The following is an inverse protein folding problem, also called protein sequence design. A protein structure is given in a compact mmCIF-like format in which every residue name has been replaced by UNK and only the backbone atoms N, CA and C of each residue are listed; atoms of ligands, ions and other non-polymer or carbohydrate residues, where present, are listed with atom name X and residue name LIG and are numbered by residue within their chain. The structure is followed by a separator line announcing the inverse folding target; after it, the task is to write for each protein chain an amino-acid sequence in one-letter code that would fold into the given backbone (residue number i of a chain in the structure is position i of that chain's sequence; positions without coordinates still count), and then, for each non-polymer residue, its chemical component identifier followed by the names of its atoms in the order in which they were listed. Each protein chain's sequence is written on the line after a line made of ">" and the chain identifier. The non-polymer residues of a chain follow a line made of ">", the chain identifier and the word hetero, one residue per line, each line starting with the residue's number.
data_IF_954298070181
#
_entry.id   IF_954298070181
#
_cell.length_a   1.000
_cell.length_b   1.000
_cell.length_c   1.000
_cell.angle_alpha   90.00
_cell.angle_beta   90.00
_cell.angle_gamma   90.00
#
_symmetry.space_group_name_H-M   'P 1'
#
loop_
_entity.id
_entity.type
_entity.pdbx_description
1 polymer ?
#
# COMPACT_ATOMS: atom_id res chain seq x y z
N UNK A 1 -8.82 -19.46 10.34
CA UNK A 1 -7.72 -19.63 10.93
C UNK A 1 -7.42 -20.10 9.55
N UNK A 2 -5.80 -19.47 8.99
CA UNK A 2 -5.23 -20.34 7.90
C UNK A 2 -4.70 -21.40 8.40
N UNK A 3 -5.05 -22.43 7.65
CA UNK A 3 -4.57 -24.20 7.90
C UNK A 3 -2.87 -24.29 7.00
N UNK A 4 -2.88 -23.36 5.68
CA UNK A 4 -2.15 -24.07 5.18
C UNK A 4 -1.08 -22.90 4.59
N UNK A 5 -0.14 -22.59 4.22
CA UNK A 5 0.98 -22.04 3.46
C UNK A 5 0.20 -21.63 2.12
N UNK A 6 -0.21 -22.71 1.38
CA UNK A 6 -0.99 -22.40 0.11
C UNK A 6 -2.13 -21.76 0.19
N UNK A 7 -2.76 -21.32 1.47
CA UNK A 7 -3.80 -20.43 1.51
C UNK A 7 -3.79 -19.18 1.44
N UNK A 8 -2.47 -18.55 1.37
CA UNK A 8 -1.58 -17.17 1.46
C UNK A 8 -1.22 -16.79 0.32
N UNK A 9 -1.23 -17.91 -0.57
CA UNK A 9 -0.44 -17.67 -1.99
C UNK A 9 -1.40 -16.59 -3.08
N UNK A 10 -0.17 -15.69 -3.25
CA UNK A 10 -0.62 -14.35 -4.45
C UNK A 10 -1.18 -15.09 -5.01
N UNK A 11 -1.84 -14.35 -6.19
CA UNK A 11 -2.54 -14.55 -7.30
C UNK A 11 -1.53 -15.28 -8.48
N UNK A 12 -1.64 -16.33 -8.93
CA UNK A 12 -0.44 -16.85 -9.65
C UNK A 12 -0.42 -16.25 -10.82
N UNK A 13 -1.05 -15.53 -11.52
CA UNK A 13 -1.01 -14.82 -12.64
C UNK A 13 0.04 -13.35 -12.38
N UNK A 14 0.06 -12.68 -11.39
CA UNK A 14 0.73 -12.03 -11.16
C UNK A 14 2.51 -12.49 -10.76
N UNK A 15 2.40 -13.83 -9.85
CA UNK A 15 3.92 -14.20 -9.24
C UNK A 15 4.35 -14.42 -10.88
N UNK A 16 3.42 -15.11 -11.72
CA UNK A 16 3.97 -15.58 -13.30
C UNK A 16 4.47 -14.82 -14.29
N UNK A 17 4.03 -13.33 -13.88
CA UNK A 17 4.41 -12.38 -14.61
C UNK A 17 5.54 -11.78 -14.11
N UNK A 18 5.60 -11.50 -12.73
CA UNK A 18 7.09 -10.82 -12.04
C UNK A 18 8.03 -11.69 -12.23
N UNK A 19 7.56 -13.15 -12.69
CA UNK A 19 9.37 -14.10 -12.89
C UNK A 19 9.74 -13.79 -14.28
N UNK A 20 8.51 -13.66 -15.40
CA UNK A 20 9.24 -13.38 -16.69
C UNK A 20 9.68 -12.11 -16.68
N UNK A 21 8.93 -11.10 -16.11
CA UNK A 21 9.62 -9.54 -15.96
C UNK A 21 11.15 -9.71 -15.35
N UNK A 22 11.46 -10.48 -14.42
CA UNK A 22 12.83 -10.72 -13.76
C UNK A 22 14.05 -11.44 -15.09
N UNK A 23 13.60 -12.10 -16.06
CA UNK A 23 14.40 -13.10 -16.37
C UNK A 23 14.55 -12.38 -17.81
N UNK A 24 15.32 -13.08 -19.07
CA UNK A 24 14.90 -12.74 -20.28
C UNK A 24 14.40 -13.24 -21.11
N UNK A 25 14.20 -12.51 -22.48
CA UNK A 25 13.26 -12.97 -22.82
C UNK A 25 13.47 -14.34 -23.86
N UNK A 26 12.42 -15.02 -23.57
CA UNK A 26 12.16 -16.29 -24.00
C UNK A 26 12.53 -17.08 -22.75
N UNK A 27 13.03 -16.83 -21.85
CA UNK A 27 13.23 -17.87 -20.81
C UNK A 27 11.77 -18.62 -20.27
N UNK A 28 12.13 -19.85 -20.25
CA UNK A 28 11.01 -20.71 -19.60
C UNK A 28 11.23 -21.19 -18.14
N UNK A 29 9.96 -21.07 -17.70
CA UNK A 29 10.19 -21.48 -16.31
C UNK A 29 9.19 -22.70 -15.97
N UNK A 30 9.40 -23.97 -15.43
CA UNK A 30 8.61 -24.83 -15.29
C UNK A 30 7.48 -24.58 -14.09
N UNK A 31 6.48 -25.64 -14.09
CA UNK A 31 5.28 -25.38 -13.04
C UNK A 31 5.71 -25.27 -11.71
N UNK A 32 6.91 -26.61 -11.54
CA UNK A 32 7.66 -26.44 -9.78
C UNK A 32 7.88 -25.46 -9.38
N UNK A 33 8.98 -24.86 -10.60
CA UNK A 33 9.21 -23.49 -9.75
C UNK A 33 8.73 -22.46 -9.58
N UNK A 34 7.56 -22.23 -10.71
CA UNK A 34 6.32 -20.92 -10.32
C UNK A 34 5.60 -21.13 -8.80
N UNK A 35 5.94 -23.03 -8.63
CA UNK A 35 4.78 -23.14 -7.07
C UNK A 35 5.65 -22.65 -6.13
N UNK A 36 7.14 -23.16 -6.63
CA UNK A 36 8.20 -22.57 -5.30
C UNK A 36 8.04 -21.48 -5.18
N UNK A 37 8.21 -20.60 -5.84
CA UNK A 37 8.42 -19.03 -5.74
C UNK A 37 7.04 -18.82 -5.24
N UNK A 38 6.00 -18.79 -5.76
CA UNK A 38 4.49 -18.54 -5.27
C UNK A 38 4.93 -19.10 -3.96
N UNK A 39 5.19 -20.10 -2.77
CA UNK A 39 5.28 -20.83 -1.45
C UNK A 39 6.54 -19.68 -0.78
N UNK A 40 7.60 -19.31 -1.52
CA UNK A 40 8.78 -18.94 -1.16
C UNK A 40 8.21 -17.31 -0.66
N UNK A 41 7.05 -16.25 -1.51
CA UNK A 41 6.97 -15.30 -1.71
C UNK A 41 5.85 -15.10 -0.44
N UNK A 42 5.00 -15.78 -0.09
CA UNK A 42 3.85 -16.03 1.29
C UNK A 42 4.81 -16.35 1.91
N UNK A 43 6.09 -16.90 2.22
CA UNK A 43 7.11 -17.49 3.67
C UNK A 43 7.76 -16.05 3.99
N UNK A 44 8.10 -15.07 2.50
CA UNK A 44 9.07 -14.11 2.96
C UNK A 44 8.16 -12.65 3.79
N UNK A 45 6.99 -12.59 3.19
CA UNK A 45 5.83 -11.87 3.56
C UNK A 45 6.18 -12.16 5.67
N UNK A 46 5.62 -13.87 5.34
CA UNK A 46 5.19 -14.07 7.43
C UNK A 46 6.87 -13.87 7.60
N UNK A 47 8.04 -13.87 7.40
CA UNK A 47 9.38 -13.85 7.86
C UNK A 47 9.42 -12.78 7.97
N UNK A 48 9.61 -11.70 7.43
CA UNK A 48 9.70 -10.07 7.42
C UNK A 48 8.39 -9.32 8.07
N UNK A 49 7.21 -9.81 8.29
CA UNK A 49 6.32 -9.03 9.05
C UNK A 49 6.80 -10.15 10.62
N UNK A 50 7.43 -11.23 11.09
CA UNK A 50 7.99 -11.43 12.40
C UNK A 50 8.89 -10.59 12.55
N UNK A 51 10.25 -10.62 11.76
CA UNK A 51 11.39 -9.73 11.92
C UNK A 51 11.08 -8.55 12.15
N UNK A 52 9.93 -7.92 11.46
CA UNK A 52 9.53 -6.20 11.89
C UNK A 52 9.20 -6.21 13.28
N UNK A 53 8.07 -7.36 13.49
CA UNK A 53 7.48 -7.23 14.62
C UNK A 53 8.64 -7.23 15.68
N UNK A 54 9.31 -7.98 15.74
CA UNK A 54 10.24 -7.72 16.81
C UNK A 54 11.36 -6.90 17.11
N UNK A 55 11.47 -6.20 15.45
CA UNK A 55 12.22 -4.67 15.72
C UNK A 55 11.03 -3.80 16.45
N UNK A 56 9.95 -3.79 16.29
CA UNK A 56 9.09 -2.49 16.60
C UNK A 56 8.81 -3.10 18.25
N UNK A 57 8.94 -4.45 18.76
CA UNK A 57 9.16 -4.58 20.14
C UNK A 57 9.94 -4.18 21.24
N UNK A 58 11.36 -4.50 20.64
CA UNK A 58 12.56 -3.84 20.65
C UNK A 58 12.71 -2.77 21.07
N UNK A 59 12.15 -1.76 20.30
CA UNK A 59 11.86 0.00 20.39
C UNK A 59 10.52 0.43 21.14
N UNK A 60 9.76 -1.12 22.13
CA UNK A 60 8.74 -0.47 22.39
C UNK A 60 7.27 -0.01 21.94
N UNK A 61 7.70 -0.29 20.32
CA UNK A 61 6.19 0.04 19.55
C UNK A 61 5.64 -0.71 19.43
N UNK A 62 3.89 -0.60 19.91
CA UNK A 62 2.82 -1.45 19.75
C UNK A 62 2.36 -1.64 18.13
N UNK A 63 2.92 -0.65 17.27
CA UNK A 63 2.48 -0.83 16.16
C UNK A 63 3.70 -1.38 15.49
N UNK A 64 3.76 -1.46 14.33
CA UNK A 64 4.77 -2.33 13.38
C UNK A 64 5.16 -0.57 12.46
N UNK A 65 6.13 -0.15 12.50
CA UNK A 65 6.44 1.16 11.42
C UNK A 65 7.00 0.74 9.99
N UNK A 66 6.35 1.69 9.58
CA UNK A 66 8.00 1.55 7.93
C UNK A 66 9.38 1.96 8.19
N UNK A 67 10.09 2.40 9.12
CA UNK A 67 11.30 2.32 9.46
C UNK A 67 11.38 0.92 10.31
N UNK A 68 10.65 0.38 10.44
CA UNK A 68 10.82 -1.02 11.60
C UNK A 68 10.82 -2.16 10.37
N UNK A 69 9.95 -1.90 9.27
CA UNK A 69 10.05 -2.66 7.96
C UNK A 69 11.54 -2.67 7.39
N UNK A 70 11.83 -1.69 7.40
CA UNK A 70 13.09 -1.17 6.20
C UNK A 70 14.05 -1.91 7.02
N UNK A 71 14.70 -1.40 8.49
CA UNK A 71 15.43 -2.08 8.87
C UNK A 71 15.74 -3.27 9.18
N UNK A 72 14.36 -4.05 9.16
CA UNK A 72 14.68 -5.31 9.24
C UNK A 72 14.55 -6.11 8.02
N UNK A 73 14.47 -5.37 6.62
CA UNK A 73 14.96 -5.74 5.22
C UNK A 73 16.58 -5.63 5.03
N UNK A 74 17.01 -4.61 5.92
CA UNK A 74 18.67 -4.89 6.37
C UNK A 74 19.30 -5.62 7.05
N UNK A 75 18.79 -6.16 7.81
CA UNK A 75 18.63 -7.65 8.91
C UNK A 75 18.79 -8.89 8.45
N UNK A 76 18.20 -9.22 7.06
CA UNK A 76 17.53 -9.71 6.26
C UNK A 76 18.70 -9.80 5.12
N UNK A 77 19.76 -9.06 4.80
CA UNK A 77 20.89 -9.24 4.08
C UNK A 77 19.80 -8.64 2.61
N UNK A 78 18.49 -7.90 2.84
CA UNK A 78 17.95 -7.47 1.96
C UNK A 78 18.30 -6.15 1.37
N UNK A 79 19.22 -5.62 1.35
CA UNK A 79 19.57 -4.21 1.29
C UNK A 79 18.86 -3.98 -0.20
N UNK A 80 18.94 -4.25 -1.32
CA UNK A 80 19.06 -3.24 -2.35
C UNK A 80 17.32 -3.32 -2.49
N UNK A 81 16.55 -3.79 -1.48
CA UNK A 81 15.17 -3.10 -1.19
C UNK A 81 14.68 -1.96 -0.52
N UNK A 82 15.77 -1.46 0.47
CA UNK A 82 15.48 -0.36 1.04
C UNK A 82 15.64 1.10 0.20
N UNK A 83 16.24 1.19 -1.10
CA UNK A 83 16.00 2.56 -1.53
C UNK A 83 15.06 2.69 -2.79
N UNK A 84 14.73 1.63 -3.56
CA UNK A 84 12.92 1.47 -4.36
C UNK A 84 11.60 1.61 -3.08
N UNK A 85 12.27 0.63 -1.90
CA UNK A 85 11.28 0.90 -1.16
C UNK A 85 10.67 2.22 -0.39
N UNK A 86 12.33 3.06 -0.16
CA UNK A 86 11.90 4.43 0.34
C UNK A 86 11.36 5.26 -0.57
N UNK A 87 11.74 5.32 -1.94
CA UNK A 87 11.02 5.71 -2.95
C UNK A 87 9.63 5.83 -3.03
N UNK A 88 8.87 4.77 -3.26
CA UNK A 88 8.01 4.32 -3.34
C UNK A 88 6.63 4.60 -2.15
N UNK A 89 7.37 4.78 -0.87
CA UNK A 89 6.70 4.90 0.17
C UNK A 89 6.72 6.34 0.47
N UNK A 90 7.80 7.45 0.05
CA UNK A 90 7.75 8.70 -0.64
C UNK A 90 6.44 9.43 -1.31
N UNK A 91 6.42 8.32 -2.64
CA UNK A 91 4.99 8.67 -3.89
C UNK A 91 4.11 8.24 -3.28
N UNK A 92 4.08 7.02 -2.56
CA UNK A 92 2.63 6.68 -1.42
C UNK A 92 2.29 7.98 -0.28
N UNK A 93 3.15 8.81 0.29
CA UNK A 93 2.46 9.63 1.61
C UNK A 93 2.45 10.70 0.52
N UNK A 94 2.85 11.16 -0.38
CA UNK A 94 2.28 12.37 -1.29
C UNK A 94 0.83 12.40 -1.75
N UNK A 95 0.75 10.83 -2.66
CA UNK A 95 -0.61 10.20 -3.47
C UNK A 95 -1.49 10.73 -2.21
N UNK A 96 -1.13 9.65 -1.01
CA UNK A 96 -2.19 10.11 0.24
C UNK A 96 -2.58 11.03 0.38
N UNK A 97 -1.73 12.51 0.73
CA UNK A 97 -1.71 13.84 1.01
C UNK A 97 -2.73 14.79 -0.27
N UNK A 98 -2.41 14.23 -1.34
CA UNK A 98 -3.02 14.84 -2.57
C UNK A 98 -4.57 14.33 -2.31
N UNK A 99 -4.74 13.48 -2.45
CA UNK A 99 -6.11 12.91 -2.31
C UNK A 99 -6.90 13.66 -0.74
N UNK A 100 -6.23 13.61 -0.22
CA UNK A 100 -7.09 14.29 1.22
C UNK A 100 -7.32 15.95 0.83
N UNK A 101 -6.08 16.39 0.16
CA UNK A 101 -6.34 17.89 -0.13
C UNK A 101 -7.23 18.08 -1.00
N UNK A 102 -7.51 17.08 -2.22
CA UNK A 102 -9.18 17.30 -3.05
C UNK A 102 -10.22 17.32 -2.69
N UNK A 103 -10.11 15.98 -1.65
CA UNK A 103 -11.37 15.86 -0.86
C UNK A 103 -11.81 16.72 0.09
N UNK A 104 -10.81 17.68 0.36
CA UNK A 104 -11.16 18.87 0.94
C UNK A 104 -11.46 20.03 0.65
N UNK A 105 -11.41 20.11 -0.45
CA UNK A 105 -11.18 21.06 -1.87
C UNK A 105 -12.95 20.74 -2.42
N UNK A 106 -13.25 19.96 -2.56
CA UNK A 106 -14.48 19.32 -3.07
C UNK A 106 -15.33 19.57 -2.23
N UNK A 107 -15.61 19.31 -0.56
CA UNK A 107 -16.23 19.57 0.58
C UNK A 107 -16.37 21.39 0.41
N UNK A 108 -15.70 21.59 0.23
CA UNK A 108 -15.41 23.29 0.36
C UNK A 108 -16.49 24.02 -0.78
N UNK A 109 -16.24 23.35 -1.71
CA UNK A 109 -16.87 23.96 -2.86
C UNK A 109 -18.74 23.56 -2.99
N UNK A 110 -18.67 22.58 -2.36
CA UNK A 110 -20.02 22.03 -1.80
C UNK A 110 -20.85 23.13 -1.17
N UNK A 111 -19.99 23.13 0.17
CA UNK A 111 -20.55 24.16 0.60
C UNK A 111 -20.89 25.91 0.01
N UNK A 112 -19.78 26.49 -0.71
CA UNK A 112 -20.32 27.37 -1.33
C UNK A 112 -21.50 27.71 -2.30
N UNK A 113 -21.77 26.48 -2.39
CA UNK A 113 -22.85 26.51 -3.64
C UNK A 113 -24.20 26.19 -3.03
N UNK A 114 -24.26 26.08 -1.86
CA UNK A 114 -25.43 25.92 -0.85
C UNK A 114 -25.48 27.38 -0.35
N UNK A 115 -25.05 28.32 -0.36
CA UNK A 115 -25.17 29.48 0.31
C UNK A 115 -25.47 30.63 -0.75
N UNK A 116 -25.52 30.09 -2.11
CA UNK A 116 -25.68 31.22 -2.94
C UNK A 116 -27.48 31.39 -3.54
N UNK A 117 -27.92 30.11 -2.76
CA UNK A 117 -29.67 29.46 -3.60
C UNK A 117 -30.54 30.31 -2.28
N UNK A 118 -30.09 30.77 -1.16
CA UNK A 118 -30.98 31.23 -0.43
C UNK A 118 -31.14 32.47 -0.13
N UNK A 119 -30.70 33.49 -0.87
CA UNK A 119 -30.93 34.81 -0.74
C UNK A 119 -31.97 35.70 -2.10
N UNK A 120 -32.44 34.49 -2.34
CA UNK A 120 -33.64 35.33 -3.68
C UNK A 120 -34.93 35.30 -3.16
N UNK A 121 -35.10 34.35 -2.12
CA UNK A 121 -36.58 34.29 -1.33
C UNK A 121 -36.87 35.42 -0.71
N UNK A 122 -36.25 36.70 -0.39
CA UNK A 122 -37.07 37.40 0.79
C UNK A 122 -36.83 38.82 0.49
N UNK A 123 -37.58 39.32 -1.05
CA UNK A 123 -37.88 40.66 -0.96
C UNK A 123 -39.18 40.75 -1.89
N UNK A 124 -40.04 39.66 -2.05
CA UNK A 124 -41.40 40.16 -2.65
C UNK A 124 -42.59 40.03 -1.65
N UNK A 125 -42.50 40.04 -0.69
CA UNK A 125 -43.62 40.13 0.30
C UNK A 125 -43.71 41.33 1.45
N UNK A 126 -43.29 42.52 0.76
CA UNK A 126 -43.33 43.73 1.58
C UNK A 126 -44.11 44.86 0.82
N UNK A 127 -45.11 44.36 0.11
CA UNK A 127 -45.82 45.39 -0.14
C UNK A 127 -47.30 44.53 -0.79
N UNK A 128 -48.46 44.83 0.32
CA UNK A 128 -49.84 44.83 -0.25
C UNK A 128 -50.56 45.03 1.08
#
# INVERSE_FOLDING_TARGET
>A
MVERIEDLNLPNAVVGRLIKDALPEGANVSKEARAAIARAASVFVIFLTSSSTTLARKQNHKTITAANILDALKQLEFESFVEPLSTDLEAYRKAVKDKKDKAKSSSATAAANNSSANDEEMETEKTS
#
